data_IF_963895948838
#
_entry.id   IF_963895948838
#
_cell.length_a   1.000
_cell.length_b   1.000
_cell.length_c   1.000
_cell.angle_alpha   90.00
_cell.angle_beta   90.00
_cell.angle_gamma   90.00
#
_symmetry.space_group_name_H-M   'P 1'
#
loop_
_entity.id
_entity.type
_entity.pdbx_description
1 polymer ?
#
# COMPACT_ATOMS: atom_id res chain seq x y z
N UNK A 1 -7.55 8.93 -7.24
CA UNK A 1 -8.18 9.02 -5.96
C UNK A 1 -8.21 8.83 -5.19
N UNK A 2 -7.75 7.40 -4.88
CA UNK A 2 -6.49 6.70 -3.70
C UNK A 2 -5.74 7.00 -3.56
N UNK A 3 -4.51 7.72 -4.38
CA UNK A 3 -3.10 8.18 -4.53
C UNK A 3 -3.05 9.24 -3.81
N UNK A 4 -4.49 9.99 -4.26
CA UNK A 4 -4.44 11.77 -3.87
C UNK A 4 -4.57 11.74 -2.02
N UNK A 5 -5.15 10.85 -1.93
CA UNK A 5 -5.56 10.59 -0.53
C UNK A 5 -4.66 10.22 0.59
N UNK A 6 -3.85 9.41 0.05
CA UNK A 6 -3.23 8.83 0.67
C UNK A 6 -1.70 9.62 0.63
N UNK A 7 -1.23 10.67 -0.32
CA UNK A 7 -0.11 11.46 -0.38
C UNK A 7 -0.98 12.74 0.06
N UNK A 8 -2.11 13.24 0.54
CA UNK A 8 -3.01 14.24 1.56
C UNK A 8 -2.86 13.67 2.95
N UNK A 9 -2.47 12.06 3.15
CA UNK A 9 -2.90 11.76 4.43
C UNK A 9 -1.98 10.66 4.65
N UNK A 10 -0.69 10.71 5.37
CA UNK A 10 0.70 10.12 4.84
C UNK A 10 0.76 9.20 5.74
N UNK A 11 -0.28 9.30 7.41
CA UNK A 11 0.19 8.00 8.24
C UNK A 11 -1.15 7.12 7.62
N UNK A 12 -1.87 7.56 6.53
CA UNK A 12 -3.00 6.47 5.29
C UNK A 12 -2.69 5.13 5.08
N UNK A 13 -2.79 4.58 4.99
CA UNK A 13 -2.11 2.65 4.51
C UNK A 13 -3.57 2.29 3.90
N UNK A 14 -4.37 2.33 2.66
CA UNK A 14 -5.28 1.51 2.23
C UNK A 14 -4.83 0.06 1.44
N UNK A 15 -5.29 -1.21 2.28
CA UNK A 15 -5.12 -2.61 1.74
C UNK A 15 -6.50 -2.65 0.72
N UNK A 16 -6.16 -3.35 -0.43
CA UNK A 16 -7.16 -3.66 -1.62
C UNK A 16 -7.02 -4.85 -2.08
N UNK A 17 -7.76 -5.71 -2.43
CA UNK A 17 -8.03 -6.54 -3.10
C UNK A 17 -7.31 -6.55 -4.51
N UNK A 18 -6.54 -7.20 -4.90
CA UNK A 18 -6.27 -7.12 -6.47
C UNK A 18 -7.28 -7.70 -7.42
N UNK A 19 -8.22 -8.38 -7.08
CA UNK A 19 -9.33 -8.96 -8.19
C UNK A 19 -9.18 -10.22 -7.96
N UNK A 20 -10.30 -11.12 -8.76
CA UNK A 20 -10.45 -12.51 -8.72
C UNK A 20 -10.54 -12.53 -10.36
N UNK A 21 -9.67 -12.28 -11.13
CA UNK A 21 -9.84 -12.19 -12.70
C UNK A 21 -9.05 -12.66 -13.53
N UNK A 22 -8.11 -13.64 -12.70
CA UNK A 22 -6.57 -14.53 -12.73
C UNK A 22 -6.82 -15.86 -13.87
N UNK A 23 -8.46 -15.77 -13.82
CA UNK A 23 -8.62 -17.54 -14.13
C UNK A 23 -8.05 -17.66 -15.95
N UNK A 24 -7.15 -18.69 -15.83
CA UNK A 24 -6.75 -19.10 -17.69
C UNK A 24 -5.72 -18.17 -17.46
N UNK A 25 -4.55 -18.13 -16.79
CA UNK A 25 -3.49 -16.90 -16.48
C UNK A 25 -3.54 -15.94 -17.12
N UNK A 26 -4.79 -14.92 -17.13
CA UNK A 26 -4.59 -13.41 -17.74
C UNK A 26 -4.11 -12.83 -16.79
N UNK A 27 -3.35 -12.22 -17.44
CA UNK A 27 -2.32 -11.53 -17.21
C UNK A 27 -2.83 -9.84 -17.11
N UNK A 28 -2.54 -8.87 -16.18
CA UNK A 28 -3.03 -7.54 -16.36
C UNK A 28 -4.43 -7.66 -16.22
N UNK A 29 -4.89 -8.70 -15.11
CA UNK A 29 -6.51 -8.44 -14.70
C UNK A 29 -6.22 -8.26 -13.16
N UNK A 30 -5.27 -7.28 -12.77
CA UNK A 30 -5.60 -6.30 -11.77
C UNK A 30 -6.04 -5.05 -11.73
N UNK A 31 -7.52 -4.47 -11.13
CA UNK A 31 -8.92 -3.54 -11.83
C UNK A 31 -8.55 -2.38 -10.47
N UNK A 32 -8.46 -1.42 -10.96
CA UNK A 32 -8.85 -0.30 -9.76
C UNK A 32 -9.78 -1.11 -8.62
N UNK A 33 -9.59 -0.34 -7.32
CA UNK A 33 -8.92 0.40 -7.02
C UNK A 33 -6.89 -0.33 -6.82
N UNK A 34 -7.33 -1.84 -6.91
CA UNK A 34 -6.12 -2.75 -6.73
C UNK A 34 -4.64 -2.50 -7.69
N UNK A 35 -4.86 -1.65 -8.75
CA UNK A 35 -3.91 -1.10 -9.30
C UNK A 35 -3.69 0.21 -9.41
N UNK A 36 -4.40 1.05 -8.15
CA UNK A 36 -3.70 2.53 -7.97
C UNK A 36 -2.16 1.94 -6.89
N UNK A 37 -1.17 3.39 -7.34
CA UNK A 37 0.12 2.99 -7.25
C UNK A 37 0.58 2.50 -5.48
N UNK A 38 -0.30 3.54 -4.95
CA UNK A 38 -0.11 4.01 -3.67
C UNK A 38 -0.38 2.89 -2.40
N UNK A 39 -1.55 2.41 -2.77
CA UNK A 39 -2.51 0.79 -2.23
C UNK A 39 -1.05 -0.55 -1.91
N UNK A 40 -1.17 -0.78 -1.21
CA UNK A 40 -1.39 -2.68 -0.77
C UNK A 40 -1.89 -3.13 -1.59
N UNK A 41 -2.01 -3.79 -2.61
CA UNK A 41 -2.49 -4.30 -3.67
C UNK A 41 -2.35 -6.03 -3.39
N UNK A 42 -3.42 -6.79 -2.44
CA UNK A 42 -3.39 -7.82 -2.44
C UNK A 42 -3.97 -9.29 -2.86
N UNK A 43 -3.40 -10.17 -3.75
CA UNK A 43 -3.77 -11.10 -4.20
C UNK A 43 -4.02 -12.85 -3.10
N UNK A 44 -4.64 -13.40 -4.06
CA UNK A 44 -5.03 -14.66 -3.20
C UNK A 44 -4.16 -16.08 -3.12
N UNK A 45 -3.72 -16.48 -2.30
CA UNK A 45 -2.63 -17.39 -1.98
C UNK A 45 -3.82 -18.48 -1.01
N UNK A 46 -3.76 -19.93 -1.73
CA UNK A 46 -4.49 -20.88 -0.59
C UNK A 46 -4.00 -20.91 0.60
N UNK A 47 -5.19 -21.74 1.79
CA UNK A 47 -4.90 -21.46 2.65
C UNK A 47 -4.37 -22.56 3.73
N UNK A 48 -3.88 -23.31 5.03
CA UNK A 48 -3.91 -24.25 5.47
C UNK A 48 -5.44 -24.80 6.06
N UNK A 49 -5.20 -25.72 6.87
CA UNK A 49 -6.84 -26.43 7.42
C UNK A 49 -7.44 -27.08 6.33
N UNK A 50 -8.63 -26.28 5.91
CA UNK A 50 -9.85 -27.11 5.47
C UNK A 50 -9.43 -27.55 3.80
N UNK A 51 -8.63 -26.34 3.31
CA UNK A 51 -7.69 -27.14 2.01
C UNK A 51 -6.72 -27.89 1.97
N UNK A 52 -6.27 -28.33 3.00
CA UNK A 52 -5.40 -29.34 3.52
C UNK A 52 -5.96 -30.78 3.65
N UNK A 53 -7.06 -30.74 4.33
CA UNK A 53 -8.40 -31.77 4.58
C UNK A 53 -8.46 -32.44 3.36
N UNK A 54 -8.32 -31.49 2.20
CA UNK A 54 -9.09 -31.64 0.81
C UNK A 54 -8.29 -32.15 0.05
N UNK A 55 -6.97 -32.25 0.15
CA UNK A 55 -5.52 -32.60 -0.68
C UNK A 55 -5.74 -31.09 -1.60
N UNK A 56 -6.02 -30.47 -1.04
CA UNK A 56 -5.22 -28.82 -1.50
C UNK A 56 -4.36 -28.39 -1.75
N UNK A 57 -3.84 -27.64 -2.41
CA UNK A 57 -2.04 -27.19 -1.83
C UNK A 57 -2.14 -25.59 -0.77
N UNK A 58 -1.44 -26.13 -0.38
CA UNK A 58 -1.22 -24.67 0.73
C UNK A 58 -0.28 -23.11 0.41
N UNK A 59 -0.59 -22.45 1.16
CA UNK A 59 -0.26 -20.87 1.20
C UNK A 59 0.85 -21.27 0.35
N UNK A 60 1.96 -21.71 0.59
CA UNK A 60 3.19 -21.29 -0.55
C UNK A 60 2.49 -21.63 -2.44
N UNK A 61 0.89 -21.67 -2.30
CA UNK A 61 0.77 -21.76 -4.07
C UNK A 61 -0.51 -20.68 -4.16
N UNK A 62 -0.32 -19.35 -5.24
CA UNK A 62 -1.53 -18.46 -5.50
C UNK A 62 -2.70 -19.64 -6.14
N UNK A 63 -3.66 -18.88 -5.73
CA UNK A 63 -5.06 -19.41 -6.14
C UNK A 63 -5.47 -19.11 -7.34
N UNK A 64 -6.02 -20.24 -8.29
CA UNK A 64 -5.99 -19.95 -9.84
C UNK A 64 -6.92 -18.47 -10.43
N UNK A 65 -7.77 -17.55 -9.07
CA UNK A 65 -8.51 -16.49 -9.23
C UNK A 65 -7.74 -15.53 -9.29
N UNK A 66 -6.69 -15.52 -8.44
CA UNK A 66 -6.46 -14.61 -7.85
C UNK A 66 -5.49 -14.01 -9.49
N UNK A 67 -6.10 -11.94 -8.97
CA UNK A 67 -6.19 -11.03 -10.48
C UNK A 67 -4.20 -11.64 -10.46
N UNK A 68 -3.50 -10.58 -11.58
CA UNK A 68 -2.54 -10.96 -12.00
C UNK A 68 -1.96 -9.37 -12.57
N UNK A 69 -0.63 -9.27 -12.21
CA UNK A 69 -0.65 -7.94 -12.90
C UNK A 69 0.46 -8.53 -14.19
N UNK A 70 1.28 -7.69 -14.80
CA UNK A 70 1.53 -6.41 -14.42
C UNK A 70 0.51 -5.37 -14.58
N UNK A 71 0.16 -4.32 -14.21
CA UNK A 71 -0.30 -3.07 -14.35
C UNK A 71 -0.45 -2.41 -15.46
N UNK A 72 -1.00 -1.76 -15.97
CA UNK A 72 -1.36 -0.81 -17.44
C UNK A 72 0.52 -0.22 -17.56
N UNK A 73 0.45 0.33 -16.78
CA UNK A 73 1.73 1.12 -16.44
C UNK A 73 3.13 -0.01 -16.04
N UNK A 74 3.27 -1.03 -16.75
CA UNK A 74 4.12 -1.82 -16.12
C UNK A 74 4.53 -2.31 -14.61
N UNK A 75 3.86 -2.17 -13.32
CA UNK A 75 4.28 -1.61 -11.92
C UNK A 75 4.23 -3.38 -11.67
N UNK A 76 4.68 -4.11 -10.99
CA UNK A 76 4.58 -5.37 -10.72
C UNK A 76 3.14 -5.06 -9.59
N UNK A 77 2.20 -6.15 -9.79
CA UNK A 77 0.72 -6.32 -9.33
C UNK A 77 0.72 -7.94 -8.98
N UNK A 78 -0.46 -8.27 -8.17
CA UNK A 78 -0.78 -7.88 -6.33
C UNK A 78 0.67 -7.17 -5.76
N UNK A 79 1.03 -6.51 -4.81
CA UNK A 79 2.43 -6.24 -4.28
C UNK A 79 2.21 -7.43 -2.97
N UNK A 80 1.92 -7.85 -2.61
CA UNK A 80 1.75 -9.07 -1.73
C UNK A 80 0.61 -9.95 -2.10
N UNK A 81 1.06 -11.17 -1.40
CA UNK A 81 -0.40 -12.42 -1.68
C UNK A 81 -0.63 -12.92 0.30
N UNK A 82 -1.45 -13.17 0.87
CA UNK A 82 -2.14 -13.48 1.90
C UNK A 82 -2.99 -15.13 1.35
N UNK A 83 -3.24 -15.51 2.37
CA UNK A 83 -4.75 -16.82 2.22
C UNK A 83 -6.37 -16.44 2.00
N UNK A 84 -6.46 -16.78 0.96
CA UNK A 84 -7.81 -16.37 0.35
C UNK A 84 -9.04 -17.35 -0.37
N UNK A 85 -8.07 -18.35 -0.22
CA UNK A 85 -8.53 -19.49 -0.86
C UNK A 85 -9.12 -20.49 0.28
N UNK A 86 -10.91 -20.64 0.32
CA UNK A 86 -11.57 -21.06 1.58
C UNK A 86 -11.17 -21.28 2.68
N UNK A 87 -11.56 -19.56 3.08
CA UNK A 87 -11.46 -18.78 3.86
C UNK A 87 -12.43 -19.02 5.03
N UNK A 88 -12.14 -19.20 6.50
CA UNK A 88 -13.83 -19.80 7.45
C UNK A 88 -13.67 -18.16 8.05
N UNK A 89 -15.09 -17.76 8.17
CA UNK A 89 -14.75 -16.41 9.20
C UNK A 89 -16.36 -16.50 9.29
N UNK A 90 -17.28 -15.86 10.16
CA UNK A 90 -18.21 -15.56 10.54
C UNK A 90 -19.31 -15.13 9.75
N UNK A 91 -20.59 -16.48 9.69
CA UNK A 91 -21.23 -16.02 8.68
C UNK A 91 -22.54 -14.85 9.02
N UNK A 92 -22.88 -13.80 8.34
CA UNK A 92 -24.08 -12.88 8.54
C UNK A 92 -25.44 -13.81 9.33
N UNK A 93 -26.03 -12.80 10.22
CA UNK A 93 -27.17 -13.55 10.44
C UNK A 93 -28.15 -12.76 10.95
N UNK A 94 -28.83 -12.01 9.74
CA UNK A 94 -29.63 -10.90 9.92
C UNK A 94 -31.09 -11.06 10.71
N UNK A 95 -31.93 -10.41 10.91
CA UNK A 95 -32.75 -10.56 11.77
C UNK A 95 -33.91 -10.79 10.86
N UNK A 96 -33.65 -10.83 9.46
CA UNK A 96 -34.99 -11.90 8.56
C UNK A 96 -34.53 -12.69 7.88
N UNK A 97 -35.13 -13.78 8.08
CA UNK A 97 -34.58 -14.91 7.44
C UNK A 97 -34.60 -14.65 5.96
N UNK A 98 -33.38 -15.23 5.28
CA UNK A 98 -32.94 -15.13 3.93
C UNK A 98 -32.79 -13.88 2.87
N UNK A 99 -32.37 -12.62 4.22
CA UNK A 99 -31.56 -11.42 3.91
C UNK A 99 -30.06 -11.78 4.14
N UNK A 100 -29.24 -11.96 3.35
CA UNK A 100 -27.85 -11.93 3.60
C UNK A 100 -27.37 -13.42 4.26
N UNK A 101 -28.31 -14.08 4.65
CA UNK A 101 -27.75 -15.58 4.55
C UNK A 101 -27.35 -16.09 3.80
N UNK A 102 -26.32 -17.09 3.63
CA UNK A 102 -26.17 -17.62 3.04
C UNK A 102 -26.69 -18.65 2.72
N UNK A 103 -27.02 -19.55 1.37
CA UNK A 103 -27.87 -20.45 1.06
C UNK A 103 -27.55 -21.65 1.55
N UNK A 104 -28.67 -22.79 2.13
CA UNK A 104 -28.39 -23.95 2.39
C UNK A 104 -27.33 -24.90 1.40
N UNK A 105 -26.14 -25.32 2.22
CA UNK A 105 -25.20 -25.56 2.00
C UNK A 105 -23.82 -25.05 1.58
N UNK A 106 -23.72 -23.84 1.92
CA UNK A 106 -22.81 -23.15 2.11
C UNK A 106 -22.35 -22.60 3.25
N UNK A 107 -22.97 -22.85 4.21
CA UNK A 107 -22.94 -23.21 5.87
C UNK A 107 -22.11 -24.26 6.30
N UNK A 108 -21.38 -24.69 7.54
CA UNK A 108 -20.81 -25.78 7.68
C UNK A 108 -22.02 -26.47 8.48
N UNK A 109 -22.47 -27.73 7.90
CA UNK A 109 -23.41 -28.20 8.32
C UNK A 109 -23.42 -28.16 10.17
N UNK A 110 -24.43 -28.37 11.02
CA UNK A 110 -24.91 -28.49 12.70
C UNK A 110 -24.45 -30.19 13.04
N UNK A 111 -23.10 -29.88 13.52
CA UNK A 111 -22.50 -31.20 14.43
C UNK A 111 -21.36 -30.99 13.66
N UNK A 112 -20.54 -30.06 13.19
CA UNK A 112 -19.15 -29.92 13.03
C UNK A 112 -18.53 -28.22 13.70
N UNK A 113 -19.60 -28.32 14.87
CA UNK A 113 -18.88 -27.01 15.96
C UNK A 113 -19.23 -26.12 15.00
N UNK A 114 -19.79 -25.59 13.89
CA UNK A 114 -19.29 -24.86 12.90
C UNK A 114 -20.70 -24.00 12.58
N UNK A 115 -21.47 -23.65 13.65
CA UNK A 115 -22.61 -23.04 13.75
C UNK A 115 -22.34 -21.32 13.75
N UNK A 116 -22.47 -20.43 12.72
CA UNK A 116 -22.56 -19.38 12.46
C UNK A 116 -21.01 -18.74 11.79
N UNK A 117 -20.55 -20.27 11.23
CA UNK A 117 -19.22 -19.47 10.41
C UNK A 117 -19.59 -19.94 8.91
N UNK A 118 -19.21 -19.35 7.85
CA UNK A 118 -18.60 -19.62 6.36
C UNK A 118 -17.95 -19.98 6.04
N UNK A 119 -17.54 -20.22 4.62
CA UNK A 119 -16.45 -20.55 4.34
C UNK A 119 -16.28 -19.60 2.90
N UNK A 120 -15.74 -19.14 2.44
CA UNK A 120 -15.28 -17.65 1.34
C UNK A 120 -13.94 -18.14 0.41
N UNK A 121 -13.97 -17.54 -0.94
CA UNK A 121 -12.61 -17.75 -1.36
C UNK A 121 -12.90 -16.41 -2.65
N UNK A 122 -11.56 -15.78 -2.40
CA UNK A 122 -11.46 -14.39 -2.90
C UNK A 122 -10.33 -13.57 -2.50
N UNK A 123 -9.60 -12.77 -3.11
CA UNK A 123 -8.95 -11.95 -2.92
C UNK A 123 -9.14 -10.82 -1.50
N UNK A 124 -10.67 -10.71 -2.00
CA UNK A 124 -11.40 -10.10 -0.82
C UNK A 124 -11.60 -10.67 1.02
N UNK A 125 -10.94 -12.02 0.84
CA UNK A 125 -10.73 -12.45 1.97
C UNK A 125 -9.24 -12.50 2.03
N UNK A 126 -8.36 -12.37 1.34
CA UNK A 126 -6.93 -11.95 2.09
C UNK A 126 -6.77 -10.45 2.33
N UNK A 127 -7.13 -9.58 1.68
CA UNK A 127 -7.42 -8.12 1.71
C UNK A 127 -7.19 -7.65 3.42
N UNK A 128 -8.55 -8.41 3.85
CA UNK A 128 -9.07 -7.99 5.44
C UNK A 128 -7.31 -8.80 6.37
N UNK A 129 -7.15 -9.95 6.00
CA UNK A 129 -6.19 -10.21 6.44
C UNK A 129 -4.89 -9.74 6.23
N UNK A 130 -4.28 -9.23 5.48
CA UNK A 130 -3.51 -8.46 5.78
C UNK A 130 -3.71 -6.97 6.24
N UNK A 131 -4.66 -6.62 6.07
CA UNK A 131 -5.25 -4.98 7.02
C UNK A 131 -4.94 -5.08 8.47
N UNK A 132 -5.21 -6.23 8.51
CA UNK A 132 -5.01 -6.90 10.12
C UNK A 132 -3.41 -7.12 10.49
N UNK A 133 -2.68 -7.27 9.83
CA UNK A 133 -1.07 -7.64 9.71
C UNK A 133 -1.18 -6.19 9.95
N UNK A 134 -1.23 -5.39 8.96
CA UNK A 134 -0.94 -3.73 8.63
C UNK A 134 -0.98 -3.39 10.03
N UNK A 135 -2.61 -3.47 10.73
CA UNK A 135 -3.10 -2.75 12.03
C UNK A 135 -1.91 -3.32 13.23
N UNK A 136 -1.51 -4.62 13.02
CA UNK A 136 -0.08 -5.07 13.89
C UNK A 136 1.00 -4.67 13.79
N UNK A 137 1.28 -4.19 12.84
CA UNK A 137 2.48 -3.52 12.61
C UNK A 137 2.45 -1.92 12.77
N UNK A 138 1.19 -1.03 12.94
CA UNK A 138 0.85 0.26 13.45
C UNK A 138 0.96 -0.48 14.80
N UNK A 139 0.86 -0.93 15.55
CA UNK A 139 0.43 -1.52 16.90
C UNK A 139 1.89 -1.23 17.14
N UNK A 140 2.92 -2.57 16.69
CA UNK A 140 4.17 -2.30 16.85
C UNK A 140 4.93 -1.09 17.26
N UNK A 141 5.01 -0.26 16.08
CA UNK A 141 5.60 1.01 16.43
C UNK A 141 4.56 1.92 17.53
N UNK A 142 3.46 2.18 17.49
CA UNK A 142 2.62 3.23 18.70
C UNK A 142 2.96 2.39 19.95
N UNK A 143 3.01 1.25 20.41
CA UNK A 143 3.37 0.70 21.75
C UNK A 143 5.29 0.62 21.83
N UNK A 144 6.13 1.39 20.76
CA UNK A 144 7.42 1.40 21.08
C UNK A 144 8.33 -0.20 20.91
N UNK A 145 7.50 -1.35 20.46
CA UNK A 145 8.27 -2.47 20.48
C UNK A 145 9.42 -2.58 19.52
N UNK A 146 9.88 -1.68 18.77
CA UNK A 146 10.56 -1.19 17.31
C UNK A 146 11.93 -1.11 18.56
N UNK A 147 12.24 -0.98 19.44
CA UNK A 147 13.49 -0.26 20.00
C UNK A 147 14.26 -1.31 20.23
N UNK A 148 14.17 -2.66 21.50
CA UNK A 148 14.31 -3.72 21.99
C UNK A 148 13.71 -5.40 21.78
N UNK A 149 12.70 -4.85 20.97
CA UNK A 149 11.80 -6.10 20.58
C UNK A 149 10.96 -6.53 21.86
N UNK A 150 10.65 -5.46 23.00
CA UNK A 150 9.48 -5.25 23.71
C UNK A 150 8.63 -4.52 23.85
N UNK A 151 7.34 -4.15 24.57
CA UNK A 151 6.68 -2.74 24.45
C UNK A 151 7.53 -1.28 25.67
N UNK A 152 7.56 -0.20 25.28
CA UNK A 152 8.21 0.20 25.27
C UNK A 152 6.90 1.50 25.64
N UNK A 153 6.15 1.93 26.29
CA UNK A 153 5.02 3.21 26.01
C UNK A 153 5.76 4.74 25.82
N UNK A 154 7.03 4.50 26.86
CA UNK A 154 7.85 5.78 26.25
C UNK A 154 8.50 6.16 24.69
N UNK A 155 8.33 5.38 24.16
CA UNK A 155 8.48 4.91 22.51
C UNK A 155 7.64 4.80 21.33
N UNK A 156 6.72 5.93 21.74
CA UNK A 156 5.61 6.22 20.76
C UNK A 156 5.85 6.28 19.43
N UNK A 157 5.98 6.07 18.00
CA UNK A 157 6.08 6.67 16.81
C UNK A 157 4.63 6.66 16.17
N UNK A 158 3.71 7.50 15.70
CA UNK A 158 2.85 7.42 14.78
C UNK A 158 3.66 6.65 13.20
N UNK A 159 3.76 5.74 12.76
CA UNK A 159 4.04 5.00 11.67
C UNK A 159 3.43 5.95 10.35
N UNK A 160 4.53 6.00 9.09
CA UNK A 160 3.82 6.74 8.04
C UNK A 160 3.00 5.43 6.71
N UNK A 161 1.89 5.69 6.12
CA UNK A 161 1.33 4.36 5.67
C UNK A 161 2.65 3.92 4.73
N UNK A 162 3.59 4.93 4.20
CA UNK A 162 4.86 4.09 3.26
C UNK A 162 5.61 3.31 4.58
N UNK A 163 5.94 3.75 6.04
CA UNK A 163 6.47 2.34 6.82
C UNK A 163 5.38 1.38 6.83
N UNK A 164 4.49 1.59 7.01
CA UNK A 164 3.90 0.17 6.70
C UNK A 164 3.88 -0.38 5.98
N UNK A 165 3.46 0.02 4.79
CA UNK A 165 3.89 -1.29 3.76
C UNK A 165 4.99 -1.56 3.43
N UNK A 166 6.39 -0.64 3.80
CA UNK A 166 7.83 -1.11 3.05
C UNK A 166 7.91 -2.31 4.32
N UNK A 167 7.26 -2.24 5.63
CA UNK A 167 7.53 -3.40 6.41
C UNK A 167 6.84 -4.92 6.40
N UNK A 168 5.38 -4.59 5.99
CA UNK A 168 4.50 -6.01 5.37
C UNK A 168 5.33 -6.64 4.06
N UNK A 169 6.02 -5.79 3.10
CA UNK A 169 6.62 -6.26 2.13
C UNK A 169 8.26 -6.78 2.22
N UNK A 170 8.88 -6.06 3.32
CA UNK A 170 10.36 -6.36 3.66
C UNK A 170 10.32 -7.87 3.76
N UNK A 171 9.43 -8.20 5.49
CA UNK A 171 9.26 -9.94 5.81
C UNK A 171 8.29 -10.45 5.08
N UNK A 172 7.93 -9.98 3.79
CA UNK A 172 6.97 -11.35 2.50
C UNK A 172 7.96 -11.97 1.94
N UNK A 173 7.45 -13.58 2.51
CA UNK A 173 8.36 -14.92 2.32
C UNK A 173 8.22 -15.10 0.50
N UNK A 174 9.45 -14.86 -0.29
CA UNK A 174 9.37 -15.72 -1.74
C UNK A 174 9.45 -17.20 -1.81
N UNK A 175 8.65 -17.97 -0.85
CA UNK A 175 8.70 -19.10 -0.94
C UNK A 175 7.76 -20.07 -1.57
N UNK A 176 6.79 -19.06 -2.74
CA UNK A 176 5.78 -19.41 -3.37
C UNK A 176 6.25 -20.40 -4.05
N UNK A 177 5.47 -21.51 -4.48
CA UNK A 177 5.91 -22.63 -5.34
C UNK A 177 5.31 -22.81 -6.63
N UNK A 178 4.05 -21.72 -6.75
CA UNK A 178 3.40 -21.35 -7.96
C UNK A 178 1.80 -21.24 -8.04
N UNK A 179 1.31 -20.89 -9.13
CA UNK A 179 -0.36 -20.64 -9.13
C UNK A 179 -0.65 -22.28 -9.42
N UNK A 180 -2.09 -22.05 -8.57
CA UNK A 180 -2.94 -23.10 -9.43
C UNK A 180 -3.53 -22.75 -10.46
N UNK A 181 -3.40 -23.11 -11.51
CA UNK A 181 -4.48 -22.92 -12.64
C UNK A 181 -6.10 -23.48 -13.12
N UNK A 182 -5.98 -23.86 -11.55
CA UNK A 182 -7.67 -24.53 -11.68
C UNK A 182 -7.85 -25.97 -12.43
N UNK A 183 -7.11 -26.34 -13.22
CA UNK A 183 -7.33 -28.04 -13.80
C UNK A 183 -6.34 -28.95 -13.33
N UNK A 184 -5.63 -28.49 -11.85
CA UNK A 184 -5.06 -29.47 -11.02
C UNK A 184 -3.52 -29.42 -11.91
N UNK A 185 -3.28 -28.33 -12.65
CA UNK A 185 -1.40 -28.03 -13.25
C UNK A 185 -1.41 -26.51 -12.11
N UNK A 186 0.19 -26.84 -11.80
CA UNK A 186 0.59 -25.79 -11.12
C UNK A 186 1.67 -25.32 -12.25
N UNK A 187 1.90 -23.60 -12.26
CA UNK A 187 2.77 -23.13 -13.13
C UNK A 187 3.39 -22.56 -12.15
N UNK A 188 4.84 -22.48 -12.00
CA UNK A 188 5.94 -22.42 -11.65
C UNK A 188 6.10 -20.62 -11.57
N UNK A 189 6.51 -19.79 -10.20
CA UNK A 189 6.30 -18.68 -10.02
C UNK A 189 7.84 -18.28 -9.76
N UNK A 190 8.18 -17.09 -10.43
CA UNK A 190 9.64 -16.20 -9.90
C UNK A 190 9.18 -15.35 -8.77
N UNK A 191 10.10 -15.37 -7.66
CA UNK A 191 10.39 -13.95 -7.23
C UNK A 191 9.82 -12.51 -7.66
N UNK A 192 9.21 -11.71 -7.35
CA UNK A 192 8.78 -10.46 -8.05
C UNK A 192 8.30 -10.80 -9.16
N UNK A 193 7.59 -11.99 -9.51
CA UNK A 193 6.57 -11.79 -10.65
C UNK A 193 5.54 -11.30 -10.34
N UNK A 194 4.55 -11.02 -11.33
CA UNK A 194 3.26 -10.36 -11.58
C UNK A 194 1.97 -11.67 -11.07
N UNK A 195 2.33 -12.41 -10.23
CA UNK A 195 1.48 -13.72 -9.45
C UNK A 195 1.52 -13.35 -8.21
N UNK A 196 2.42 -13.21 -7.85
CA UNK A 196 2.84 -12.96 -6.16
C UNK A 196 3.50 -12.01 -5.87
N UNK A 197 4.03 -10.99 -6.46
CA UNK A 197 4.25 -9.70 -6.19
C UNK A 197 5.78 -10.46 -5.43
N UNK A 198 6.11 -9.43 -4.54
CA UNK A 198 6.82 -10.06 -3.48
C UNK A 198 7.35 -10.70 -2.37
N UNK A 199 5.36 -11.62 -2.38
CA UNK A 199 5.66 -12.65 -2.21
C UNK A 199 4.15 -12.66 -0.65
N UNK A 200 4.05 -13.88 0.23
CA UNK A 200 3.26 -13.87 1.08
C UNK A 200 3.50 -12.78 2.26
N UNK A 201 2.57 -12.45 2.97
CA UNK A 201 3.15 -11.66 4.39
C UNK A 201 3.24 -12.53 5.23
N UNK A 202 4.39 -12.27 5.78
CA UNK A 202 5.02 -12.96 7.27
C UNK A 202 5.04 -11.78 8.52
N UNK A 203 4.58 -12.00 9.41
CA UNK A 203 4.94 -10.69 10.27
C UNK A 203 5.83 -11.20 11.18
N UNK A 204 6.30 -11.87 11.07
CA UNK A 204 7.65 -13.02 11.96
C UNK A 204 9.13 -12.88 11.60
N UNK A 205 8.91 -12.49 9.47
CA UNK A 205 9.87 -12.43 9.20
C UNK A 205 10.17 -10.67 8.93
N UNK A 206 9.02 -10.03 9.03
CA UNK A 206 9.04 -8.52 9.26
C UNK A 206 9.35 -7.54 10.34
N UNK A 207 8.93 -8.35 11.29
CA UNK A 207 9.40 -7.63 12.81
C UNK A 207 9.92 -8.16 13.71
N UNK A 208 10.75 -7.83 14.36
CA UNK A 208 11.59 -7.62 15.87
C UNK A 208 10.84 -7.78 16.86
N UNK A 209 10.58 -9.07 17.21
CA UNK A 209 9.65 -9.42 18.97
C UNK A 209 10.98 -9.92 19.84
N UNK A 210 11.35 -9.61 21.06
CA UNK A 210 12.65 -10.41 21.71
C UNK A 210 12.12 -11.84 21.98
N UNK A 211 12.55 -13.15 21.60
CA UNK A 211 12.57 -14.04 21.85
C UNK A 211 11.37 -15.07 21.17
N UNK A 212 10.62 -14.36 20.20
CA UNK A 212 9.98 -15.02 19.48
C UNK A 212 10.18 -14.69 18.15
N UNK A 213 11.03 -13.95 17.47
CA UNK A 213 11.43 -13.85 15.82
C UNK A 213 12.78 -13.69 15.88
N UNK A 214 13.32 -14.44 14.85
CA UNK A 214 14.57 -14.45 14.58
C UNK A 214 15.28 -13.56 13.54
N UNK A 215 14.76 -11.94 13.33
CA UNK A 215 15.16 -11.38 12.62
C UNK A 215 15.67 -9.94 13.44
N UNK A 216 16.24 -9.59 13.15
CA UNK A 216 16.56 -7.88 13.93
C UNK A 216 16.10 -6.97 12.90
N UNK A 217 15.80 -5.60 13.21
CA UNK A 217 14.84 -5.02 12.57
C UNK A 217 15.86 -3.87 12.42
N UNK A 218 15.76 -2.92 11.60
CA UNK A 218 15.91 -1.08 11.14
C UNK A 218 15.09 -0.47 10.21
N UNK A 219 14.51 0.70 10.62
CA UNK A 219 13.85 1.59 10.09
C UNK A 219 13.94 2.99 9.80
N UNK A 220 13.96 3.90 8.65
CA UNK A 220 13.48 4.90 8.26
C UNK A 220 12.46 5.77 8.05
N UNK A 221 11.81 6.53 8.92
CA UNK A 221 10.56 6.59 8.12
C UNK A 221 10.32 8.81 8.57
N UNK A 222 9.92 8.55 6.98
CA UNK A 222 9.92 10.14 6.68
C UNK A 222 11.44 11.00 6.32
N UNK A 223 12.03 10.17 5.89
CA UNK A 223 13.10 10.55 5.15
C UNK A 223 12.62 11.49 3.82
N UNK A 224 13.65 12.11 3.37
CA UNK A 224 13.59 12.69 2.26
C UNK A 224 14.53 13.27 0.90
N UNK A 225 13.97 12.85 -0.02
CA UNK A 225 15.46 13.27 -1.15
C UNK A 225 14.88 14.52 -2.05
N UNK A 226 15.35 15.53 -2.29
CA UNK A 226 15.28 16.99 -2.73
C UNK A 226 15.57 16.48 -4.22
N UNK A 227 15.20 17.59 -4.84
CA UNK A 227 15.83 17.93 -6.23
C UNK A 227 17.11 18.14 -6.32
N UNK A 228 18.25 17.53 -7.35
CA UNK A 228 19.64 17.83 -7.02
C UNK A 228 20.22 16.83 -6.11
N UNK A 229 19.99 16.33 -4.77
CA UNK A 229 20.39 15.14 -4.06
C UNK A 229 20.76 14.21 -4.83
N UNK A 230 22.35 13.37 -4.30
CA UNK A 230 22.64 12.55 -5.40
C UNK A 230 22.53 11.62 -4.53
N UNK A 231 22.27 11.07 -3.36
CA UNK A 231 22.15 9.84 -2.44
C UNK A 231 21.93 10.30 -0.87
N UNK A 232 21.18 9.42 -0.36
CA UNK A 232 20.86 9.39 1.16
C UNK A 232 22.01 8.07 1.32
N UNK A 233 22.97 7.28 2.04
CA UNK A 233 23.24 6.30 2.70
C UNK A 233 22.79 6.16 3.77
N UNK A 234 23.10 4.14 4.65
CA UNK A 234 22.41 3.80 5.81
C UNK A 234 23.81 2.66 5.46
N UNK A 235 23.79 2.36 6.47
CA UNK A 235 25.00 1.57 7.00
C UNK A 235 24.51 0.68 7.71
N UNK A 236 24.26 -0.85 7.46
CA UNK A 236 24.01 -2.15 8.56
C UNK A 236 25.17 -3.17 8.38
N UNK A 237 25.03 -3.90 9.93
CA UNK A 237 26.59 -4.75 9.80
C UNK A 237 26.06 -6.17 10.32
N UNK A 238 25.86 -6.60 10.09
CA UNK A 238 25.62 -8.50 9.94
C UNK A 238 25.90 -8.86 11.49
N UNK A 239 25.44 -9.50 12.34
CA UNK A 239 25.60 -9.89 14.02
C UNK A 239 25.26 -11.04 14.48
N UNK A 240 25.66 -12.20 13.81
CA UNK A 240 24.99 -13.46 14.55
C UNK A 240 25.33 -14.06 15.84
N UNK A 241 25.92 -13.21 15.93
CA UNK A 241 26.34 -13.70 17.59
C UNK A 241 25.50 -13.67 18.61
N UNK A 242 24.12 -13.13 18.83
CA UNK A 242 22.94 -12.85 19.87
C UNK A 242 21.67 -13.86 19.45
N UNK A 243 22.51 -14.96 18.69
CA UNK A 243 21.08 -15.86 18.50
C UNK A 243 20.69 -16.00 17.58
N UNK A 244 20.28 -14.70 16.26
CA UNK A 244 19.84 -14.23 15.29
C UNK A 244 20.31 -15.85 13.92
N UNK A 245 18.97 -15.75 13.50
CA UNK A 245 18.90 -17.06 12.87
C UNK A 245 18.19 -16.48 11.44
N UNK A 246 17.94 -14.76 11.31
CA UNK A 246 17.80 -14.74 9.85
C UNK A 246 19.66 -14.99 9.16
N UNK A 247 19.15 -15.15 7.58
CA UNK A 247 20.51 -16.14 6.56
C UNK A 247 20.34 -14.71 5.81
N UNK A 248 19.62 -14.14 5.58
CA UNK A 248 19.30 -12.87 4.22
C UNK A 248 19.41 -11.24 5.34
N UNK A 249 19.69 -10.79 4.72
CA UNK A 249 19.67 -8.94 4.51
C UNK A 249 18.29 -8.68 3.60
N UNK A 250 17.06 -8.09 3.86
CA UNK A 250 16.09 -7.50 3.20
C UNK A 250 16.16 -6.42 3.69
N UNK A 251 16.08 -5.43 2.31
CA UNK A 251 15.97 -4.03 2.04
C UNK A 251 14.66 -3.61 1.69
N UNK A 252 13.87 -2.44 1.74
CA UNK A 252 12.53 -2.33 1.27
C UNK A 252 12.43 -0.89 1.02
N UNK A 253 12.48 -0.37 0.17
CA UNK A 253 12.40 1.38 0.17
C UNK A 253 11.05 1.38 -0.32
N UNK A 254 10.02 2.38 0.25
CA UNK A 254 8.77 2.34 -0.47
C UNK A 254 8.35 3.90 -0.12
N UNK A 255 7.71 4.58 -0.70
CA UNK A 255 7.44 5.86 -0.98
C UNK A 255 5.50 6.03 -1.73
N UNK A 256 4.58 7.54 -1.01
CA UNK A 256 3.79 7.56 -1.31
C UNK A 256 3.66 8.98 -2.25
N UNK A 257 3.54 9.00 -3.13
CA UNK A 257 3.17 10.10 -4.07
C UNK A 257 1.97 10.62 -4.50
N UNK A 258 2.14 11.70 -5.00
CA UNK A 258 0.81 12.30 -5.79
C UNK A 258 -0.20 11.35 -7.16
N UNK A 259 -1.66 11.22 -6.99
CA UNK A 259 -1.67 10.42 -7.98
C UNK A 259 -1.45 10.98 -9.70
N UNK A 260 -1.27 10.35 -10.56
CA UNK A 260 -1.09 10.11 -11.50
C UNK A 260 -2.21 10.79 -12.77
N UNK A 261 -2.25 11.05 -13.60
CA UNK A 261 -3.66 11.81 -14.36
C UNK A 261 -4.29 10.48 -15.41
N UNK A 262 -5.44 10.08 -14.76
CA UNK A 262 -5.95 8.35 -15.90
C UNK A 262 -5.18 8.62 -17.19
N UNK A 263 -5.08 7.23 -17.33
CA UNK A 263 -4.53 6.68 -18.87
C UNK A 263 -3.23 7.01 -18.70
N UNK A 264 -2.34 7.19 -18.20
CA UNK A 264 -1.29 7.41 -17.81
C UNK A 264 0.00 6.29 -18.42
N UNK A 265 0.41 6.43 -19.07
CA UNK A 265 1.12 4.79 -19.47
C UNK A 265 2.94 4.78 -18.68
N UNK A 266 3.26 5.97 -18.07
CA UNK A 266 4.17 5.47 -16.89
C UNK A 266 3.14 6.58 -15.99
N UNK A 267 2.63 5.66 -14.96
CA UNK A 267 2.18 6.85 -13.76
C UNK A 267 3.18 7.30 -12.59
N UNK A 268 4.56 6.53 -12.27
CA UNK A 268 5.37 6.64 -11.34
C UNK A 268 5.67 8.52 -11.67
N UNK A 269 5.68 9.30 -10.57
CA UNK A 269 6.18 10.39 -10.81
C UNK A 269 7.63 10.93 -10.45
N UNK A 270 7.73 10.29 -9.02
CA UNK A 270 8.91 10.42 -8.55
C UNK A 270 9.02 9.34 -8.53
N UNK A 271 10.71 9.08 -9.28
CA UNK A 271 11.52 8.21 -9.49
C UNK A 271 12.89 8.01 -8.40
N UNK A 272 12.71 6.88 -7.59
CA UNK A 272 13.65 6.40 -6.45
C UNK A 272 14.12 5.68 -6.71
N UNK A 273 15.70 5.27 -6.51
CA UNK A 273 15.84 3.95 -6.80
C UNK A 273 17.09 3.54 -5.61
N UNK A 274 16.72 2.40 -5.35
CA UNK A 274 17.54 1.40 -4.27
C UNK A 274 18.54 0.41 -4.44
N UNK A 275 20.00 0.95 -3.89
CA UNK A 275 21.06 -0.54 -4.30
C UNK A 275 21.55 -0.51 -3.09
N UNK A 276 21.93 -1.77 -2.82
CA UNK A 276 22.67 -2.09 -1.56
C UNK A 276 24.38 -2.67 -2.58
N UNK A 277 25.52 -2.18 -1.78
CA UNK A 277 26.33 -2.55 -1.73
C UNK A 277 27.32 -3.26 -0.91
N UNK A 278 28.40 -4.49 -1.14
CA UNK A 278 28.78 -5.15 0.44
C UNK A 278 30.51 -4.55 0.66
N UNK A 279 30.51 -3.89 2.07
CA UNK A 279 31.58 -3.29 1.58
C UNK A 279 33.25 -4.17 1.58
N UNK A 280 33.91 -3.38 1.07
CA UNK A 280 34.62 -4.04 -0.03
C UNK A 280 34.85 -5.22 -0.88
N UNK A 281 33.33 -4.77 -1.27
CA UNK A 281 33.11 -5.39 -2.80
C UNK A 281 32.37 -4.40 -3.54
N UNK A 282 32.98 -3.54 -3.28
CA UNK A 282 31.90 -1.90 -3.92
C UNK A 282 31.84 -2.15 -5.43
N UNK A 283 32.21 -2.79 -5.99
CA UNK A 283 32.08 -3.08 -7.84
C UNK A 283 30.66 -3.95 -7.88
N UNK A 284 30.13 -4.89 -6.66
CA UNK A 284 29.12 -5.28 -6.40
C UNK A 284 28.03 -4.98 -6.11
N UNK A 285 27.16 -4.59 -6.77
CA UNK A 285 25.43 -3.82 -6.73
C UNK A 285 24.81 -5.06 -6.42
N UNK A 286 23.69 -4.87 -5.59
CA UNK A 286 22.59 -5.53 -5.42
C UNK A 286 21.32 -4.90 -5.82
N UNK A 287 20.24 -4.97 -7.04
CA UNK A 287 19.83 -4.00 -7.25
C UNK A 287 18.13 -4.58 -7.13
N UNK A 288 17.25 -4.21 -6.77
CA UNK A 288 15.97 -4.58 -6.78
C UNK A 288 15.05 -5.27 -6.82
N UNK A 289 14.05 -5.50 -6.72
CA UNK A 289 12.83 -6.48 -7.39
C UNK A 289 13.74 -7.36 -8.64
N UNK A 290 14.25 -8.18 -8.22
CA UNK A 290 15.36 -9.20 -8.79
C UNK A 290 15.59 -8.62 -10.15
N UNK A 291 16.07 -7.80 -10.64
CA UNK A 291 16.52 -7.31 -11.40
C UNK A 291 17.88 -6.84 -11.77
N UNK A 292 18.45 -6.61 -12.65
CA UNK A 292 20.08 -6.24 -12.81
C UNK A 292 20.75 -4.65 -12.67
N UNK A 293 19.57 -4.24 -13.16
CA UNK A 293 19.54 -2.63 -13.09
C UNK A 293 18.59 -1.86 -12.01
N UNK A 294 18.64 -0.86 -11.99
CA UNK A 294 17.31 0.22 -11.73
C UNK A 294 16.09 -0.19 -12.18
N UNK A 295 15.09 -0.59 -10.94
CA UNK A 295 13.98 -0.04 -11.39
C UNK A 295 12.85 1.50 -11.25
N UNK A 296 12.25 1.78 -12.40
CA UNK A 296 11.45 2.83 -13.04
C UNK A 296 10.36 2.99 -13.46
N UNK A 297 9.94 1.92 -12.60
CA UNK A 297 8.49 1.30 -12.43
C UNK A 297 7.70 1.64 -11.45
N UNK A 298 8.55 0.84 -10.30
CA UNK A 298 7.46 0.72 -8.96
C UNK A 298 7.67 1.66 -7.82
N UNK A 299 6.88 2.04 -7.45
CA UNK A 299 7.06 2.99 -6.21
C UNK A 299 7.81 2.16 -4.67
N UNK A 300 8.01 0.75 -4.93
CA UNK A 300 8.11 -0.08 -3.71
C UNK A 300 9.37 -0.63 -4.57
N UNK A 301 10.80 -0.70 -3.77
CA UNK A 301 12.34 -1.62 -4.17
C UNK A 301 12.46 -2.52 -3.22
N UNK A 302 12.89 -3.49 -3.35
CA UNK A 302 12.98 -4.79 -2.43
C UNK A 302 14.44 -5.82 -3.04
N UNK A 303 15.52 -5.12 -2.04
CA UNK A 303 16.80 -5.94 -2.25
C UNK A 303 16.86 -7.28 -1.55
N UNK A 304 17.20 -8.29 -1.52
CA UNK A 304 17.20 -9.67 -0.87
C UNK A 304 18.80 -10.02 -0.79
N UNK A 305 19.58 -10.18 -0.26
CA UNK A 305 20.84 -10.71 -0.59
C UNK A 305 21.08 -11.99 0.47
N UNK A 306 20.50 -12.75 -0.14
CA UNK A 306 21.22 -14.18 0.26
C UNK A 306 22.49 -14.56 1.35
N UNK A 307 21.90 -15.43 2.22
CA UNK A 307 23.50 -15.79 2.49
C UNK A 307 23.98 -14.31 3.09
N UNK A 308 23.55 -13.45 3.96
CA UNK A 308 24.38 -12.71 4.56
C UNK A 308 25.53 -13.10 5.28
N UNK A 309 26.90 -12.49 5.09
CA UNK A 309 27.81 -12.92 6.44
C UNK A 309 27.83 -12.61 7.38
N UNK A 310 27.86 -13.14 8.93
CA UNK A 310 28.46 -12.81 10.02
C UNK A 310 29.79 -11.66 10.08
N UNK A 311 29.43 -10.56 10.54
CA UNK A 311 30.87 -9.58 10.13
C UNK A 311 30.65 -8.38 8.58
N UNK A 312 30.19 -9.16 7.80
CA UNK A 312 29.85 -8.25 6.63
C UNK A 312 29.08 -6.77 6.89
N UNK A 313 29.92 -5.89 6.43
CA UNK A 313 28.83 -4.46 6.58
C UNK A 313 28.09 -3.73 4.88
N UNK A 314 27.34 -3.71 4.93
CA UNK A 314 26.65 -3.46 4.04
C UNK A 314 26.23 -2.19 3.51
N UNK A 315 26.55 -0.74 2.71
CA UNK A 315 25.64 0.20 2.58
C UNK A 315 24.26 0.16 1.73
N UNK A 316 23.49 0.87 1.91
CA UNK A 316 22.05 0.92 1.57
C UNK A 316 22.16 2.41 0.79
N UNK A 317 21.91 2.23 -0.39
CA UNK A 317 21.96 3.91 -1.02
C UNK A 317 20.48 3.88 -1.84
N UNK A 318 20.06 4.77 -1.56
CA UNK A 318 18.77 5.48 -1.96
C UNK A 318 19.23 6.87 -2.62
N UNK A 319 18.73 7.04 -3.94
CA UNK A 319 18.66 7.96 -4.96
C UNK A 319 17.53 8.56 -5.71
N UNK A 320 17.91 9.63 -6.08
CA UNK A 320 16.62 10.11 -6.68
C UNK A 320 17.11 10.00 -8.30
N UNK A 321 16.60 9.15 -8.87
CA UNK A 321 16.69 9.41 -10.49
C UNK A 321 16.10 10.37 -11.32
N UNK A 322 14.68 10.40 -10.94
CA UNK A 322 13.97 11.92 -11.85
C UNK A 322 12.55 11.57 -10.58
N UNK A 323 12.87 13.37 -10.45
CA UNK A 323 11.43 13.66 -9.43
C UNK A 323 10.65 14.73 -10.46
N UNK A 324 9.40 14.89 -10.15
CA UNK A 324 8.34 15.77 -10.53
C UNK A 324 8.20 17.03 -9.90
N UNK A 325 8.78 16.67 -8.49
CA UNK A 325 8.60 17.19 -7.44
C UNK A 325 9.73 17.51 -7.22
N UNK A 326 9.64 19.31 -5.74
CA UNK A 326 10.87 19.65 -5.42
C UNK A 326 11.11 18.56 -4.61
N UNK A 327 10.68 17.23 -3.65
CA UNK A 327 11.35 16.23 -2.94
C UNK A 327 10.43 15.40 -2.90
N UNK A 328 10.80 14.07 -2.63
CA UNK A 328 10.25 12.95 -2.31
C UNK A 328 10.63 12.46 -0.95
N UNK A 329 9.11 12.27 -0.28
CA UNK A 329 9.54 11.39 1.31
C UNK A 329 9.14 9.89 1.25
N UNK A 330 10.35 9.01 1.55
CA UNK A 330 9.87 7.86 2.20
C UNK A 330 10.43 6.95 2.75
N UNK A 331 9.75 5.38 3.25
CA UNK A 331 10.41 4.89 4.38
C UNK A 331 11.33 3.74 3.87
N UNK A 332 12.27 3.84 4.24
CA UNK A 332 13.05 2.49 4.39
C UNK A 332 13.29 1.83 5.36
N UNK A 333 13.44 0.13 5.05
CA UNK A 333 13.39 -0.97 6.08
C UNK A 333 13.84 -1.88 5.84
N UNK A 334 15.20 -2.14 6.97
CA UNK A 334 16.13 -3.52 6.39
C UNK A 334 15.82 -4.46 7.51
N UNK A 335 15.46 -6.11 7.47
CA UNK A 335 15.75 -6.67 8.04
C UNK A 335 17.17 -7.74 7.94
N UNK A 336 17.49 -8.70 9.41
CA UNK A 336 18.61 -9.46 8.73
C UNK A 336 19.15 -9.64 10.65
N UNK A 337 20.21 -9.92 10.56
CA UNK A 337 21.05 -10.12 12.28
C UNK A 337 21.59 -8.91 12.06
N UNK A 338 21.54 -7.65 12.95
CA UNK A 338 22.26 -6.70 12.91
C UNK A 338 23.02 -7.20 14.82
N UNK A 339 24.13 -6.19 15.04
CA UNK A 339 24.87 -5.89 16.21
C UNK A 339 24.34 -4.71 16.66
N UNK A 340 23.98 -4.86 17.78
CA UNK A 340 23.31 -3.64 18.73
C UNK A 340 22.23 -3.20 18.90
N UNK A 341 21.58 -2.48 19.99
CA UNK A 341 20.22 -2.26 20.41
C UNK A 341 19.56 -1.55 19.42
N UNK A 342 18.45 -2.01 19.09
CA UNK A 342 17.69 -1.51 17.56
C UNK A 342 17.51 -0.45 17.57
N UNK A 343 17.59 0.55 16.54
CA UNK A 343 17.33 1.73 16.43
C UNK A 343 17.79 2.91 17.20
N UNK A 344 18.94 3.41 17.65
CA UNK A 344 19.68 4.19 17.35
C UNK A 344 19.10 5.34 16.09
N UNK A 345 18.54 6.06 15.58
CA UNK A 345 18.37 7.04 14.46
C UNK A 345 19.68 7.13 14.27
N UNK A 346 20.32 6.64 13.56
CA UNK A 346 21.61 6.96 12.28
C UNK A 346 21.39 7.78 11.46
N UNK A 347 21.67 8.72 11.59
CA UNK A 347 21.14 9.93 10.65
C UNK A 347 22.03 9.79 9.50
N UNK A 348 20.59 9.53 8.37
CA UNK A 348 21.26 9.60 7.05
C UNK A 348 22.29 10.15 6.65
N UNK A 349 23.59 9.72 6.24
CA UNK A 349 24.69 10.67 5.38
C UNK A 349 24.14 10.96 3.77
N UNK A 350 24.27 12.30 3.95
CA UNK A 350 23.98 12.77 2.87
C UNK A 350 25.28 12.57 2.31
N UNK A 351 25.61 11.92 0.54
CA UNK A 351 26.67 12.06 -0.14
C UNK A 351 26.54 12.83 -1.00
N UNK A 352 27.63 14.24 -0.94
CA UNK A 352 27.58 15.29 -1.82
C UNK A 352 28.21 15.23 -3.18
N UNK A 353 27.82 15.25 -4.39
CA UNK A 353 29.29 15.14 -5.15
C UNK A 353 30.07 15.92 -5.23
N UNK A 354 31.11 15.93 -4.92
CA UNK A 354 32.59 16.86 -5.12
C UNK A 354 32.79 16.82 -6.51
N UNK A 355 32.25 17.74 -7.34
CA UNK A 355 32.87 17.86 -8.37
C UNK A 355 33.95 18.79 -8.07
N UNK A 356 35.13 18.30 -8.49
CA UNK A 356 36.51 19.20 -8.38
C UNK A 356 36.26 19.78 -9.59
N UNK A 357 35.88 21.11 -9.85
CA UNK A 357 36.35 22.31 -10.15
C UNK A 357 37.59 23.15 -9.67
N UNK A 358 38.49 22.65 -10.25
CA UNK A 358 39.65 22.98 -10.27
C UNK A 358 39.68 24.65 -10.04
N UNK A 359 39.55 25.73 -9.01
CA UNK A 359 39.52 27.05 -9.33
C UNK A 359 39.84 28.16 -8.15
N UNK A 360 41.40 27.95 -7.44
CA UNK A 360 41.55 28.98 -6.09
C UNK A 360 40.80 29.87 -5.77
N UNK A 361 40.23 29.83 -4.86
CA UNK A 361 40.02 31.93 -4.53
C UNK A 361 39.83 31.10 -2.96
N UNK A 362 40.86 31.43 -1.93
CA UNK A 362 40.50 32.04 -0.34
C UNK A 362 39.36 32.82 -0.11
N UNK A 363 38.11 31.91 0.72
CA UNK A 363 37.72 33.06 1.61
C UNK A 363 37.03 32.17 2.77
N UNK A 364 38.04 32.14 4.00
CA UNK A 364 37.30 32.25 5.11
C UNK A 364 36.84 32.95 6.20
N UNK A 365 35.35 32.43 6.32
CA UNK A 365 34.59 33.35 7.02
C UNK A 365 33.18 32.69 6.66
N UNK A 366 32.43 32.32 8.32
CA UNK A 366 31.04 32.13 8.38
C UNK A 366 30.71 30.66 8.03
N UNK A 367 31.23 29.47 8.73
CA UNK A 367 30.09 28.16 8.83
C UNK A 367 30.67 27.90 10.40
N UNK A 368 30.50 28.40 11.23
CA UNK A 368 31.09 27.82 12.57
C UNK A 368 30.56 28.33 13.75
N UNK A 369 28.91 28.28 13.63
CA UNK A 369 27.95 28.90 14.49
C UNK A 369 26.92 27.52 14.58
N UNK A 370 26.85 26.14 14.75
CA UNK A 370 25.63 24.99 15.69
C UNK A 370 26.21 24.23 15.88
N UNK A 371 27.32 23.83 16.69
CA UNK A 371 27.52 22.68 18.10
C UNK A 371 28.51 23.12 18.93
N UNK A 372 27.33 24.08 19.42
CA UNK A 372 28.45 24.00 21.21
C UNK A 372 27.06 25.00 22.04
N UNK A 373 25.90 24.05 23.04
CA UNK A 373 25.46 24.43 23.58
C UNK A 373 24.42 23.46 24.30
N UNK A 374 25.23 22.23 25.11
CA UNK A 374 24.94 21.26 25.66
C UNK A 374 25.25 22.14 27.03
N UNK A 375 25.07 22.91 28.06
CA UNK A 375 24.81 22.96 29.47
C UNK A 375 22.98 23.63 29.61
N UNK A 376 22.81 23.74 30.85
CA UNK A 376 21.53 24.12 31.45
C UNK A 376 20.88 25.41 30.79
N UNK A 377 21.44 26.15 30.48
CA UNK A 377 21.12 27.30 29.34
C UNK A 377 20.40 27.65 28.40
N UNK A 378 20.93 26.70 27.45
CA UNK A 378 20.35 26.44 26.02
C UNK A 378 18.73 26.16 25.87
N UNK A 379 18.30 25.06 26.71
CA UNK A 379 16.89 24.84 26.76
C UNK A 379 15.58 25.86 26.64
N UNK A 380 16.47 27.30 27.87
CA UNK A 380 15.36 28.45 28.50
C UNK A 380 15.39 29.36 26.64
N UNK A 381 16.30 28.79 26.29
CA UNK A 381 16.21 30.15 24.73
C UNK A 381 15.55 29.23 23.61
N UNK A 382 15.85 27.69 23.44
CA UNK A 382 15.20 27.21 22.57
C UNK A 382 13.72 27.01 22.59
N UNK A 383 13.28 26.99 24.11
CA UNK A 383 11.83 27.58 24.24
C UNK A 383 10.97 28.72 23.36
N UNK A 384 12.06 29.63 24.10
CA UNK A 384 11.62 30.99 24.03
C UNK A 384 11.79 31.15 22.29
N UNK A 385 12.80 30.51 21.36
CA UNK A 385 12.34 31.16 20.17
C UNK A 385 11.50 29.83 19.74
N UNK A 386 11.12 28.94 20.17
CA UNK A 386 9.94 27.96 19.62
C UNK A 386 8.38 28.72 19.95
N UNK A 387 8.50 29.46 21.13
CA UNK A 387 7.37 30.00 21.58
C UNK A 387 6.82 31.17 21.09
N UNK A 388 7.92 32.32 20.71
CA UNK A 388 7.58 33.48 19.20
C UNK A 388 7.79 32.48 17.97
N UNK A 389 8.11 31.75 17.14
CA UNK A 389 8.07 30.93 15.97
C UNK A 389 6.45 30.50 16.16
N UNK A 390 6.01 29.83 17.11
CA UNK A 390 4.38 29.74 16.91
C UNK A 390 3.41 30.71 17.07
N UNK A 391 4.13 31.72 18.47
CA UNK A 391 3.30 32.88 17.80
C UNK A 391 2.95 33.58 16.53
N UNK A 392 4.27 34.22 15.99
CA UNK A 392 4.34 34.18 14.53
C UNK A 392 3.59 33.27 13.20
N UNK A 393 3.28 31.43 13.23
CA UNK A 393 2.25 31.24 12.71
C UNK A 393 1.38 31.68 12.79
N UNK A 394 0.88 31.69 14.19
CA UNK A 394 -0.88 31.51 14.65
C UNK A 394 -1.21 33.35 13.72
N UNK A 395 0.03 34.13 14.06
CA UNK A 395 -0.66 35.99 13.39
C UNK A 395 -0.61 35.60 12.30
N UNK A 396 0.37 34.40 11.53
CA UNK A 396 0.21 34.64 10.11
C UNK A 396 -0.97 33.88 9.78
N UNK A 397 -1.44 32.93 10.21
CA UNK A 397 -2.90 32.20 9.92
C UNK A 397 -4.11 33.06 10.19
N UNK A 398 -3.43 33.93 11.12
CA UNK A 398 -5.31 34.72 11.76
C UNK A 398 -5.06 36.24 10.18
N UNK A 399 -4.15 36.31 9.99
CA UNK A 399 -3.96 37.69 8.50
C UNK A 399 -4.61 36.58 7.02
N UNK A 400 -4.24 35.46 7.08
CA UNK A 400 -5.03 34.56 5.87
C UNK A 400 -6.70 34.56 6.13
N UNK A 401 -6.90 34.17 7.25
CA UNK A 401 -8.32 33.81 7.44
C UNK A 401 -8.97 35.40 7.24
N UNK A 402 -8.29 36.73 7.70
CA UNK A 402 -9.08 37.88 7.87
C UNK A 402 -8.79 38.12 6.06
N UNK A 403 -7.86 38.38 5.84
CA UNK A 403 -7.98 38.17 4.12
C UNK A 403 -9.24 37.33 3.58
N UNK A 404 -9.32 35.91 3.64
CA UNK A 404 -10.40 35.20 2.92
C UNK A 404 -11.72 35.27 3.78
N UNK A 405 -11.94 35.98 4.60
CA UNK A 405 -13.15 36.55 5.22
C UNK A 405 -14.01 37.86 4.04
N UNK A 406 -13.01 39.12 4.11
CA UNK A 406 -12.67 39.94 3.52
C UNK A 406 -13.13 39.45 1.62
N UNK A 407 -12.68 38.80 1.01
CA UNK A 407 -12.58 38.00 -0.02
C UNK A 407 -14.17 37.54 -0.66
N UNK A 408 -14.85 36.77 0.49
CA UNK A 408 -15.84 36.38 0.72
C UNK A 408 -16.81 36.98 0.84
N UNK A 409 -16.94 38.41 1.83
CA UNK A 409 -17.78 39.57 1.74
C UNK A 409 -18.39 40.06 0.50
N UNK A 410 -16.74 40.64 -0.08
CA UNK A 410 -16.46 40.91 -1.54
C UNK A 410 -17.45 40.75 -2.09
N UNK A 411 -17.38 39.24 -2.38
CA UNK A 411 -18.29 38.35 -3.45
C UNK A 411 -19.39 38.15 -3.47
N UNK A 412 -19.77 38.44 -1.80
CA UNK A 412 -21.21 38.40 -1.83
C UNK A 412 -22.08 39.67 -1.51
N UNK A 413 -21.11 40.49 -1.66
CA UNK A 413 -21.69 42.02 -1.81
C UNK A 413 -22.12 42.28 -3.72
N UNK A 414 -20.73 42.12 -4.44
CA UNK A 414 -21.07 41.91 -6.09
C UNK A 414 -22.19 40.87 -6.37
N UNK A 415 -22.37 39.83 -5.77
CA UNK A 415 -23.64 38.82 -5.74
C UNK A 415 -25.11 40.05 -5.88
N UNK A 416 -25.02 40.58 -4.57
CA UNK A 416 -25.96 41.47 -4.08
C UNK A 416 -26.55 42.39 -5.15
N UNK A 417 -25.15 43.13 -5.36
CA UNK A 417 -25.57 44.27 -6.91
C UNK A 417 -26.16 44.03 -7.76
N UNK A 418 -25.72 42.52 -8.24
CA UNK A 418 -25.93 41.71 -10.02
C UNK A 418 -27.05 41.52 -9.75
N UNK A 419 -27.93 40.99 -8.43
CA UNK A 419 -29.58 40.63 -8.56
C UNK A 419 -30.13 41.82 -8.36
N UNK A 420 -30.09 42.88 -8.22
CA UNK A 420 -30.48 44.45 -8.22
C UNK A 420 -30.62 45.09 -10.17
N UNK A 421 -29.67 44.27 -11.01
CA UNK A 421 -29.86 44.94 -12.37
C UNK A 421 -31.04 44.08 -12.96
N UNK A 422 -31.23 42.93 -12.62
CA UNK A 422 -32.12 41.83 -13.43
C UNK A 422 -33.46 42.50 -14.08
N UNK A 423 -33.82 42.78 -15.18
CA UNK A 423 -35.42 43.20 -15.31
C UNK A 423 -36.20 42.45 -15.35
N UNK A 424 -36.86 42.80 -14.54
CA UNK A 424 -38.24 42.29 -14.30
C UNK A 424 -39.36 41.68 -16.12
N UNK A 425 -39.46 40.60 -16.68
CA UNK A 425 -40.09 40.47 -17.33
C UNK A 425 -41.00 39.48 -17.38
N UNK A 426 -42.48 40.42 -17.74
CA UNK A 426 -43.83 40.32 -17.32
C UNK A 426 -44.19 38.68 -17.83
N UNK A 427 -44.76 38.19 -16.87
CA UNK A 427 -45.62 36.86 -17.14
C UNK A 427 -46.67 37.44 -18.10
N UNK A 428 -47.01 36.89 -19.53
CA UNK A 428 -48.54 36.64 -20.15
C UNK A 428 -48.89 35.02 -19.80
N UNK A 429 -49.66 34.96 -19.15
CA UNK A 429 -50.41 33.94 -19.25
C UNK A 429 -51.22 33.09 -20.30
N UNK A 430 -50.89 32.18 -21.22
CA UNK A 430 -52.01 31.68 -22.40
C UNK A 430 -52.34 30.23 -21.54
N UNK A 431 -53.33 29.62 -21.54
CA UNK A 431 -53.63 28.33 -20.92
C UNK A 431 -53.95 27.60 -22.51
N UNK A 432 -53.97 26.57 -22.53
CA UNK A 432 -55.07 25.63 -23.87
C UNK A 432 -54.91 24.16 -23.41
N UNK A 433 -56.01 24.01 -23.16
CA UNK A 433 -56.65 22.54 -22.42
C UNK A 433 -56.65 21.45 -24.04
N UNK A 434 -56.70 19.91 -23.42
CA UNK A 434 -56.56 18.93 -23.66
C UNK A 434 -57.42 18.46 -25.13
N UNK A 435 -56.40 17.99 -26.42
CA UNK A 435 -57.61 16.81 -26.63
C UNK A 435 -57.09 15.22 -26.99
N UNK A 436 -58.24 14.79 -27.23
CA UNK A 436 -58.35 13.05 -26.35
C UNK A 436 -58.09 12.15 -28.02
N UNK A 437 -57.58 10.99 -28.27
CA UNK A 437 -57.99 10.08 -28.56
C UNK A 437 -57.50 9.80 -30.15
N UNK A 438 -57.14 8.39 -30.40
CA UNK A 438 -57.73 7.98 -31.15
C UNK A 438 -57.15 6.54 -31.29
N UNK A 439 -58.02 5.07 -31.38
CA UNK A 439 -57.64 3.71 -31.16
C UNK A 439 -57.38 3.48 -33.15
N UNK A 440 -56.53 2.62 -33.48
CA UNK A 440 -56.95 1.56 -34.18
C UNK A 440 -56.60 0.30 -34.39
N UNK A 441 -57.23 -0.86 -34.51
CA UNK A 441 -57.30 -1.62 -34.44
C UNK A 441 -57.01 -2.71 -35.99
N UNK A 442 -55.91 -3.73 -35.54
CA UNK A 442 -56.24 -4.86 -36.64
C UNK A 442 -55.46 -5.97 -36.63
N UNK A 443 -55.77 -7.50 -36.32
CA UNK A 443 -56.67 -8.61 -36.22
C UNK A 443 -55.64 -9.33 -37.53
N UNK A 444 -55.23 -10.84 -36.98
CA UNK A 444 -55.13 -11.73 -37.88
C UNK A 444 -54.19 -12.92 -36.96
N UNK A 445 -55.09 -13.88 -36.52
CA UNK A 445 -54.87 -15.01 -36.30
C UNK A 445 -54.86 -16.07 -38.14
N UNK A 446 -55.25 -17.33 -37.76
CA UNK A 446 -53.91 -18.46 -37.50
C UNK A 446 -53.22 -19.13 -38.17
N UNK A 447 -52.35 -20.27 -37.95
CA UNK A 447 -52.58 -21.94 -38.49
C UNK A 447 -51.78 -22.84 -37.23
N UNK A 448 -51.91 -23.72 -36.85
CA UNK A 448 -51.92 -24.87 -36.31
C UNK A 448 -50.24 -25.85 -37.16
N UNK A 449 -50.12 -26.04 -36.03
CA UNK A 449 -49.91 -27.94 -36.03
C UNK A 449 -48.49 -28.51 -35.35
N UNK A 450 -48.71 -29.08 -33.83
CA UNK A 450 -48.70 -30.19 -33.52
C UNK A 450 -47.20 -30.95 -33.90
N UNK A 451 -46.71 -31.21 -33.07
CA UNK A 451 -46.31 -32.33 -31.80
C UNK A 451 -44.99 -32.61 -31.06
N UNK A 452 -45.10 -33.05 -29.98
CA UNK A 452 -44.03 -33.96 -29.40
C UNK A 452 -43.79 -32.98 -28.16
N UNK A 453 -43.85 -33.90 -27.20
CA UNK A 453 -43.51 -33.25 -25.72
C UNK A 453 -41.97 -33.67 -25.34
N UNK A 454 -41.55 -33.12 -24.32
CA UNK A 454 -40.00 -33.48 -23.50
C UNK A 454 -40.20 -32.84 -22.00
N UNK A 455 -40.63 -32.88 -21.12
CA UNK A 455 -40.69 -32.04 -19.48
C UNK A 455 -39.18 -31.69 -19.66
N UNK A 456 -39.71 -30.24 -19.25
CA UNK A 456 -38.28 -29.72 -18.93
C UNK A 456 -38.93 -28.41 -17.47
N UNK A 457 -38.43 -29.13 -16.37
CA UNK A 457 -38.50 -28.46 -15.58
C UNK A 457 -38.13 -27.03 -15.46
N UNK A 458 -38.67 -26.12 -15.69
CA UNK A 458 -38.13 -24.33 -15.72
C UNK A 458 -37.96 -24.15 -13.75
N UNK A 459 -36.68 -24.01 -13.99
CA UNK A 459 -36.05 -23.26 -12.36
C UNK A 459 -36.11 -21.79 -12.63
N UNK A 460 -37.05 -21.02 -12.33
CA UNK A 460 -36.79 -19.98 -11.89
C UNK A 460 -35.75 -19.62 -11.01
N UNK A 461 -34.86 -18.85 -11.90
CA UNK A 461 -33.67 -18.39 -11.58
C UNK A 461 -34.65 -16.63 -10.99
N UNK A 462 -34.35 -16.85 -9.45
CA UNK A 462 -34.45 -15.23 -9.07
C UNK A 462 -33.11 -14.55 -8.54
N UNK A 463 -33.24 -13.40 -8.93
CA UNK A 463 -32.09 -12.34 -9.33
C UNK A 463 -31.49 -12.33 -7.58
N UNK A 464 -30.36 -12.45 -7.41
CA UNK A 464 -29.93 -11.64 -6.02
C UNK A 464 -30.51 -10.93 -5.79
N UNK A 465 -31.03 -10.30 -4.24
CA UNK A 465 -31.35 -8.66 -3.48
C UNK A 465 -29.90 -8.85 -3.18
N UNK A 466 -29.81 -7.18 -3.65
CA UNK A 466 -28.21 -6.54 -2.91
C UNK A 466 -28.21 -6.26 -1.97
N UNK A 467 -27.68 -6.60 -1.00
CA UNK A 467 -27.42 -6.40 0.51
C UNK A 467 -26.37 -5.07 0.36
#
# INVERSE_FOLDING_TARGET
>A
MFDNYMFANDDFLAVVAAGNEGLGDKASSVTAPGNSKNVLSVGASHSFGYDLVRGQLGPSYVASFSSRGPTTDGRIAPDVVAPGKYILSAAARPNSPGACDPLDGDVPQAGENMEGLFSQAGSSMSAPLVAGAAALVRQYFEQGWYGDGTKDSGSYLNPSGALVKATLINGAQTDIRGVDNGSGRITEVAAYDNNAGFGRVSLTDSLYVAGKTGVGFRFWDGERLFDGDVAKTYEVTIDKSRGCDANDLSVTLAWIEEGSPPGCTKCLLNDLDLYVTERGKDSKRYHPNGRSIKDHSNNVERVVIDGAEDGSSYTIYVEAYNLNSLSQKYALVATGCFGGRTNTLDTAQNVFSSQSDGGGGSDSTNRSIIIACASVGGAIVVCLCLALFRRHQQKSKKKEMEKKKKATQKKVAQKKVARKKAPVTQNTKQKEKPHKKQKAKQKGKPHKKQTGGATESRLKRERPRKC
#
